data_IF_103823330309
#
_entry.id   IF_103823330309
#
_cell.length_a   1.000
_cell.length_b   1.000
_cell.length_c   1.000
_cell.angle_alpha   90.00
_cell.angle_beta   90.00
_cell.angle_gamma   90.00
#
_symmetry.space_group_name_H-M   'P 1'
#
loop_
_entity.id
_entity.type
_entity.pdbx_description
1 polymer ?
#
# COMPACT_ATOMS: atom_id res chain seq x y z
N UNK A 1 -9.59 -3.32 2.37
CA UNK A 1 -10.41 -3.87 1.36
C UNK A 1 -9.52 -4.80 0.87
N UNK A 2 -10.12 -6.29 0.46
CA UNK A 2 -11.54 -6.19 -0.21
C UNK A 2 -12.78 -5.99 1.16
N UNK A 3 -14.07 -5.73 0.80
CA UNK A 3 -14.78 -5.40 1.69
C UNK A 3 -15.24 -6.71 2.83
N UNK A 4 -15.42 -6.56 4.31
CA UNK A 4 -15.49 -7.62 4.98
C UNK A 4 -17.33 -7.55 5.82
N UNK A 5 -17.96 -6.59 5.03
CA UNK A 5 -19.13 -6.30 5.71
C UNK A 5 -19.05 -6.05 7.01
N UNK A 6 -18.53 -5.32 7.37
CA UNK A 6 -18.20 -3.59 8.64
C UNK A 6 -18.26 -2.70 7.85
N UNK A 7 -19.62 -2.16 8.31
CA UNK A 7 -20.36 -0.90 7.86
C UNK A 7 -20.08 0.01 9.08
N UNK A 8 -20.02 1.24 8.63
CA UNK A 8 -20.59 2.53 9.28
C UNK A 8 -21.45 1.82 10.88
N UNK A 9 -22.42 1.70 10.87
CA UNK A 9 -22.99 1.31 11.61
C UNK A 9 -22.60 0.48 13.17
N UNK A 10 -21.78 -0.54 12.55
CA UNK A 10 -20.88 -1.11 13.07
C UNK A 10 -19.93 -0.54 14.22
N UNK A 11 -18.93 0.23 12.98
CA UNK A 11 -17.77 1.41 13.49
C UNK A 11 -18.97 2.24 14.47
N UNK A 12 -20.16 2.89 13.98
CA UNK A 12 -19.99 3.36 15.45
C UNK A 12 -20.59 3.12 16.58
N UNK A 13 -20.67 1.80 16.52
CA UNK A 13 -21.11 1.27 18.41
C UNK A 13 -19.84 0.34 18.72
N UNK A 14 -18.64 0.40 17.77
CA UNK A 14 -17.30 0.44 18.76
C UNK A 14 -16.88 1.72 18.71
N UNK A 15 -17.28 2.89 18.35
CA UNK A 15 -16.63 3.78 18.35
C UNK A 15 -17.02 4.18 19.88
N UNK A 16 -18.23 4.25 20.16
CA UNK A 16 -19.23 4.50 21.21
C UNK A 16 -18.66 3.68 22.52
N UNK A 17 -18.15 2.07 22.19
CA UNK A 17 -17.59 1.10 23.49
C UNK A 17 -16.44 2.05 23.05
N UNK A 18 -15.23 1.82 22.91
CA UNK A 18 -13.88 2.78 22.85
C UNK A 18 -14.40 3.84 23.75
N UNK A 19 -14.81 4.48 23.51
CA UNK A 19 -15.44 6.13 24.59
C UNK A 19 -15.72 5.46 25.90
N UNK A 20 -16.91 4.81 25.89
CA UNK A 20 -17.14 4.61 27.44
C UNK A 20 -16.27 3.78 28.30
N UNK A 21 -15.18 3.36 27.52
CA UNK A 21 -13.95 2.17 28.05
C UNK A 21 -12.91 3.75 28.24
N UNK A 22 -12.79 4.14 27.55
CA UNK A 22 -11.60 5.18 27.60
C UNK A 22 -10.26 4.42 26.71
N UNK A 23 -10.59 3.51 25.68
CA UNK A 23 -9.79 3.16 25.51
C UNK A 23 -9.53 3.47 23.50
N UNK A 24 -8.72 2.60 23.16
CA UNK A 24 -8.53 3.08 21.26
C UNK A 24 -9.65 1.76 20.89
N UNK A 25 -10.09 2.07 19.81
CA UNK A 25 -10.92 1.63 18.73
C UNK A 25 -10.27 -0.28 18.44
N UNK A 26 -9.01 0.14 18.46
CA UNK A 26 -7.93 -1.43 17.99
C UNK A 26 -7.98 -2.27 19.48
N UNK A 27 -7.83 -1.61 20.58
CA UNK A 27 -8.31 -2.53 21.90
C UNK A 27 -9.55 -2.87 21.77
N UNK A 28 -10.95 -2.28 21.80
CA UNK A 28 -12.32 -3.08 21.31
C UNK A 28 -11.97 -3.96 20.67
N UNK A 29 -11.56 -4.01 19.41
CA UNK A 29 -11.95 -4.85 18.36
C UNK A 29 -11.13 -6.51 18.66
N UNK A 30 -9.67 -6.27 19.40
CA UNK A 30 -8.86 -7.27 20.16
C UNK A 30 -10.07 -7.70 21.14
N UNK A 31 -10.32 -7.23 22.01
CA UNK A 31 -11.25 -7.45 23.33
C UNK A 31 -12.78 -7.46 23.13
N UNK A 32 -13.41 -7.94 22.09
CA UNK A 32 -14.74 -7.99 21.61
C UNK A 32 -15.39 -9.02 22.36
N UNK A 33 -15.21 -9.83 22.95
CA UNK A 33 -15.88 -10.76 24.36
C UNK A 33 -15.97 -10.34 25.44
N UNK A 34 -15.35 -9.29 25.56
CA UNK A 34 -15.39 -8.61 27.38
C UNK A 34 -16.15 -7.48 27.61
N UNK A 35 -15.68 -6.65 26.04
CA UNK A 35 -16.84 -5.61 26.00
C UNK A 35 -18.26 -5.34 25.44
N UNK A 36 -19.33 -4.53 26.39
CA UNK A 36 -20.63 -4.97 25.82
C UNK A 36 -20.71 -3.80 24.87
N UNK A 37 -20.73 -4.50 22.95
CA UNK A 37 -20.99 -3.56 22.03
C UNK A 37 -21.94 -3.70 21.11
N UNK A 38 -23.43 -4.00 22.27
CA UNK A 38 -24.48 -4.29 21.25
C UNK A 38 -24.47 -4.98 19.15
N UNK A 39 -23.30 -5.48 19.71
CA UNK A 39 -22.98 -5.57 18.44
C UNK A 39 -23.58 -7.67 18.36
N UNK A 40 -24.20 -7.88 17.38
CA UNK A 40 -24.54 -9.43 17.13
C UNK A 40 -23.34 -10.21 17.01
N UNK A 41 -23.52 -11.48 17.46
CA UNK A 41 -22.56 -12.68 17.14
C UNK A 41 -21.79 -12.70 15.90
N UNK A 42 -22.09 -12.63 15.06
CA UNK A 42 -21.40 -13.22 13.17
C UNK A 42 -21.24 -11.63 13.07
N UNK A 43 -21.61 -10.58 13.44
CA UNK A 43 -20.57 -9.54 13.45
C UNK A 43 -18.90 -9.32 14.04
N UNK A 44 -19.66 -10.07 15.53
CA UNK A 44 -18.89 -10.15 16.35
C UNK A 44 -17.16 -10.62 15.84
N UNK A 45 -17.63 -11.69 15.60
CA UNK A 45 -16.89 -12.89 14.71
C UNK A 45 -16.54 -12.42 13.31
N UNK A 46 -16.62 -11.32 12.63
CA UNK A 46 -16.29 -10.54 11.36
C UNK A 46 -15.09 -9.62 12.08
N UNK A 47 -15.16 -8.91 13.00
CA UNK A 47 -14.46 -8.47 13.98
C UNK A 47 -12.97 -8.81 14.70
N UNK A 48 -13.54 -9.89 15.20
CA UNK A 48 -12.55 -10.89 15.68
C UNK A 48 -11.35 -11.31 14.36
N UNK A 49 -12.25 -11.57 13.35
CA UNK A 49 -11.15 -12.37 12.44
C UNK A 49 -10.16 -11.64 11.40
N UNK A 50 -10.55 -10.31 11.47
CA UNK A 50 -9.90 -9.25 10.97
C UNK A 50 -9.10 -8.74 11.97
N UNK A 51 -9.62 -8.66 13.60
CA UNK A 51 -8.17 -8.52 14.51
C UNK A 51 -6.80 -9.55 14.17
N UNK A 52 -7.45 -10.50 14.24
CA UNK A 52 -6.61 -12.08 14.28
C UNK A 52 -5.90 -12.03 12.82
N UNK A 53 -6.28 -11.40 12.04
CA UNK A 53 -5.62 -11.20 10.41
C UNK A 53 -4.74 -9.94 10.80
N UNK A 54 -5.10 -9.27 11.64
CA UNK A 54 -3.93 -8.07 11.45
C UNK A 54 -2.51 -8.11 12.41
N UNK A 55 -3.07 -8.92 13.23
CA UNK A 55 -2.01 -9.31 15.05
C UNK A 55 -1.36 -10.66 13.79
N UNK A 56 -1.99 -11.44 12.87
CA UNK A 56 -1.11 -12.50 12.16
C UNK A 56 0.31 -11.44 11.26
N UNK A 57 -0.41 -10.35 10.57
CA UNK A 57 0.88 -9.57 10.24
C UNK A 57 1.41 -9.04 10.95
N UNK A 58 1.39 -8.50 11.90
CA UNK A 58 2.19 -7.86 13.28
C UNK A 58 3.17 -8.86 13.53
N UNK A 59 3.18 -9.98 13.41
CA UNK A 59 4.05 -11.06 13.79
C UNK A 59 4.94 -11.30 12.62
N UNK A 60 4.24 -12.04 11.41
CA UNK A 60 5.29 -11.71 9.79
C UNK A 60 6.13 -10.76 9.86
N UNK A 61 5.60 -9.55 9.87
CA UNK A 61 6.74 -8.27 9.92
C UNK A 61 8.08 -7.55 11.08
N UNK A 62 8.02 -8.73 11.85
CA UNK A 62 9.22 -8.81 12.70
C UNK A 62 9.63 -10.07 12.54
N UNK A 63 9.27 -11.13 11.48
CA UNK A 63 10.43 -12.13 10.86
C UNK A 63 10.95 -12.36 9.79
N UNK A 64 10.46 -11.54 9.15
CA UNK A 64 10.40 -11.46 7.50
C UNK A 64 10.55 -9.83 6.81
N UNK A 65 11.34 -10.11 5.95
CA UNK A 65 11.16 -8.57 5.24
C UNK A 65 10.14 -7.54 4.53
N UNK A 66 10.70 -6.56 4.10
CA UNK A 66 9.48 -5.29 3.82
C UNK A 66 8.97 -6.45 2.48
N UNK A 67 9.51 -6.72 1.41
CA UNK A 67 8.67 -7.45 0.98
C UNK A 67 7.75 -9.12 0.91
N UNK A 68 8.65 -10.06 1.71
CA UNK A 68 8.10 -11.05 1.96
C UNK A 68 6.66 -10.55 2.75
N UNK A 69 6.74 -9.73 3.37
CA UNK A 69 5.42 -9.32 4.68
C UNK A 69 4.42 -8.27 3.49
N UNK A 70 4.56 -7.62 2.50
CA UNK A 70 3.28 -6.96 1.62
C UNK A 70 2.89 -7.78 0.67
N UNK A 71 3.87 -8.94 -0.11
CA UNK A 71 3.41 -9.56 -0.98
C UNK A 71 2.47 -11.00 0.15
N UNK A 72 3.27 -11.07 1.00
CA UNK A 72 1.88 -12.21 2.25
C UNK A 72 0.54 -11.93 2.19
N UNK A 73 0.70 -10.26 2.14
CA UNK A 73 -0.31 -9.55 2.98
C UNK A 73 -1.31 -9.11 1.79
N UNK A 74 -0.88 -8.83 0.53
CA UNK A 74 -1.71 -8.37 -0.46
C UNK A 74 -2.40 -9.69 -0.80
N UNK A 75 -1.57 -10.84 -0.77
CA UNK A 75 -2.44 -12.43 -1.53
C UNK A 75 -3.26 -12.45 -0.33
N UNK A 76 -3.03 -12.48 1.22
CA UNK A 76 -3.97 -13.02 1.88
C UNK A 76 -4.99 -11.46 2.06
N UNK A 77 -4.93 -10.71 2.20
CA UNK A 77 -6.44 -10.27 1.95
C UNK A 77 -7.27 -10.14 0.81
N UNK A 78 -6.54 -10.88 -0.20
CA UNK A 78 -7.14 -11.05 -1.56
C UNK A 78 -7.15 -9.31 -2.78
N UNK A 79 -6.51 -9.06 -2.50
CA UNK A 79 -5.93 -7.80 -3.14
C UNK A 79 -5.74 -8.12 -4.35
N UNK A 80 -4.81 -9.08 -4.82
CA UNK A 80 -4.05 -9.41 -5.88
C UNK A 80 -5.63 -10.09 -6.40
N UNK A 81 -5.81 -11.04 -6.19
CA UNK A 81 -7.14 -11.57 -7.03
C UNK A 81 -8.72 -10.60 -7.72
N UNK A 82 -8.70 -9.89 -6.22
CA UNK A 82 -10.00 -8.81 -6.96
C UNK A 82 -9.72 -7.80 -7.84
N UNK A 83 -8.31 -7.06 -7.86
CA UNK A 83 -7.83 -6.38 -8.87
C UNK A 83 -7.10 -6.91 -10.24
N UNK A 84 -6.85 -8.10 -10.30
CA UNK A 84 -6.81 -9.30 -11.21
C UNK A 84 -8.02 -9.71 -11.78
N UNK A 85 -9.23 -9.43 -11.04
CA UNK A 85 -10.66 -9.73 -11.41
C UNK A 85 -11.23 -8.66 -12.56
N UNK A 86 -10.72 -7.30 -11.99
CA UNK A 86 -11.44 -6.27 -12.59
C UNK A 86 -10.86 -5.77 -13.98
N UNK A 87 -11.43 -6.06 -15.27
CA UNK A 87 -10.96 -5.86 -16.65
C UNK A 87 -10.76 -4.43 -16.99
N UNK A 88 -11.58 -3.54 -16.55
CA UNK A 88 -11.64 -2.70 -16.86
C UNK A 88 -10.21 -1.70 -17.24
N UNK A 89 -10.34 -0.60 -18.06
CA UNK A 89 -9.15 0.07 -18.34
C UNK A 89 -8.95 0.78 -16.65
N UNK A 90 -9.11 0.78 -15.83
CA UNK A 90 -8.90 1.40 -14.63
C UNK A 90 -8.46 0.60 -13.77
N UNK A 91 -8.99 -0.51 -13.83
CA UNK A 91 -8.94 -1.81 -13.07
C UNK A 91 -7.56 -2.57 -13.32
N UNK A 92 -7.06 -2.49 -14.39
CA UNK A 92 -5.68 -2.86 -15.21
C UNK A 92 -4.80 -2.23 -14.59
N UNK A 93 -5.18 -0.98 -14.87
CA UNK A 93 -4.15 0.12 -13.97
C UNK A 93 -3.75 0.15 -12.36
N UNK A 94 -5.05 -0.18 -11.66
CA UNK A 94 -5.01 -0.49 -10.19
C UNK A 94 -3.59 -1.83 -10.11
N UNK A 95 -4.11 -3.01 -10.87
CA UNK A 95 -3.38 -4.29 -10.37
C UNK A 95 -1.92 -3.55 -11.34
N UNK A 96 -1.63 -2.84 -12.34
CA UNK A 96 -0.65 -2.39 -12.20
C UNK A 96 -0.15 -1.68 -11.67
N UNK A 97 -0.18 -0.86 -10.97
CA UNK A 97 0.38 0.04 -9.69
C UNK A 97 0.74 -0.95 -8.04
N UNK A 98 -0.25 -2.02 -8.41
CA UNK A 98 0.08 -2.77 -7.19
C UNK A 98 1.25 -3.37 -7.36
N UNK A 99 1.58 -3.84 -8.35
CA UNK A 99 2.41 -4.82 -9.16
C UNK A 99 3.79 -3.76 -9.21
N UNK A 100 3.82 -2.56 -9.28
CA UNK A 100 4.86 -1.88 -9.42
C UNK A 100 5.42 -1.58 -8.09
N UNK A 101 4.31 -1.29 -6.90
CA UNK A 101 4.54 -0.78 -6.00
C UNK A 101 5.54 -2.18 -4.96
N UNK A 102 5.03 -3.88 -5.55
CA UNK A 102 5.72 -4.65 -5.09
C UNK A 102 7.22 -4.99 -5.76
N UNK A 103 7.42 -4.27 -6.58
CA UNK A 103 8.44 -4.43 -7.86
C UNK A 103 9.30 -3.48 -6.48
N UNK A 104 8.86 -1.95 -6.56
CA UNK A 104 9.52 -0.98 -5.94
C UNK A 104 10.35 -1.72 -4.49
N UNK A 105 8.88 -2.42 -3.80
CA UNK A 105 9.64 -2.77 -2.26
C UNK A 105 10.64 -3.79 -2.03
N UNK A 106 10.80 -4.68 -3.13
CA UNK A 106 11.36 -5.54 -3.29
C UNK A 106 13.05 -5.45 -3.95
N UNK A 107 12.53 -3.95 -4.45
CA UNK A 107 14.06 -3.46 -5.03
C UNK A 107 15.17 -3.05 -3.59
N UNK A 108 13.99 -1.91 -3.03
CA UNK A 108 14.29 -1.53 -1.83
C UNK A 108 14.78 -2.49 -0.70
N UNK A 109 14.45 -3.87 -0.86
CA UNK A 109 14.51 -4.78 0.24
C UNK A 109 15.90 -5.67 -0.14
N UNK A 110 16.56 -5.66 -1.33
CA UNK A 110 17.54 -6.37 -2.16
C UNK A 110 18.58 -5.16 -1.79
N UNK A 111 18.77 -4.19 -2.39
CA UNK A 111 19.06 -3.08 -1.45
C UNK A 111 19.82 -2.95 -0.30
N UNK A 112 18.73 -3.46 0.70
CA UNK A 112 18.68 -2.99 2.02
C UNK A 112 19.88 -4.08 2.48
N UNK A 113 19.64 -5.78 1.68
CA UNK A 113 20.23 -6.63 2.28
C UNK A 113 21.71 -6.64 1.55
N UNK A 114 22.16 -5.93 0.74
CA UNK A 114 23.36 -5.58 0.44
C UNK A 114 24.39 -4.63 1.35
N UNK A 115 23.52 -4.00 1.97
CA UNK A 115 24.38 -2.59 2.82
C UNK A 115 24.81 -3.56 4.23
N UNK A 116 26.08 -3.37 4.56
CA UNK A 116 27.02 -4.01 6.02
C UNK A 116 25.71 -3.70 7.12
N UNK A 117 25.21 -2.74 7.47
CA UNK A 117 24.04 -1.92 8.30
C UNK A 117 22.74 -1.96 7.80
N UNK A 118 22.36 -2.65 6.40
CA UNK A 118 20.88 -1.98 5.92
C UNK A 118 19.89 -2.74 6.85
N UNK A 119 18.45 -2.23 6.65
CA UNK A 119 17.36 -2.85 7.69
C UNK A 119 16.70 -3.03 6.23
N UNK A 120 15.80 -4.36 5.73
CA UNK A 120 15.36 -5.10 4.82
C UNK A 120 13.79 -4.65 5.70
N UNK A 121 13.82 -4.37 6.64
CA UNK A 121 11.91 -4.04 7.66
C UNK A 121 11.13 -3.34 6.80
N UNK A 122 9.77 -3.59 7.24
CA UNK A 122 8.45 -3.38 6.47
C UNK A 122 8.63 -1.85 7.53
N UNK A 123 9.09 -1.52 8.15
CA UNK A 123 9.02 -0.78 9.69
C UNK A 123 10.10 0.88 8.85
N UNK A 124 11.38 0.26 8.15
CA UNK A 124 12.52 0.93 7.63
C UNK A 124 11.53 1.51 6.05
N UNK A 125 11.41 0.68 5.45
CA UNK A 125 10.79 0.87 4.25
C UNK A 125 9.58 1.81 4.48
N UNK A 126 8.58 1.89 5.40
CA UNK A 126 7.71 2.83 5.51
C UNK A 126 8.19 4.37 5.94
N UNK A 127 9.51 4.66 6.60
CA UNK A 127 9.96 5.60 7.42
C UNK A 127 10.14 5.91 5.99
N UNK A 128 11.28 5.67 4.95
CA UNK A 128 11.89 6.08 4.21
C UNK A 128 10.62 6.64 3.16
N UNK A 129 9.50 5.89 2.85
CA UNK A 129 8.26 6.57 1.94
C UNK A 129 7.68 7.56 2.71
N UNK A 130 7.84 7.78 4.38
CA UNK A 130 7.36 9.13 5.13
C UNK A 130 8.23 10.11 4.70
N UNK A 131 9.50 10.02 4.54
CA UNK A 131 10.71 11.27 4.57
C UNK A 131 10.53 11.77 3.09
N UNK A 132 9.93 10.78 2.05
CA UNK A 132 10.23 11.30 0.98
C UNK A 132 8.90 11.79 0.37
N UNK A 133 7.91 11.32 1.14
CA UNK A 133 6.44 12.19 1.33
C UNK A 133 6.77 14.00 1.80
N UNK A 134 7.02 13.89 3.16
CA UNK A 134 7.78 15.34 3.05
C UNK A 134 8.44 15.91 2.70
N UNK A 135 9.23 15.31 2.13
CA UNK A 135 9.90 16.20 1.50
C UNK A 135 9.04 16.78 -0.16
N UNK A 136 8.49 16.24 -0.47
CA UNK A 136 7.72 16.93 -1.72
C UNK A 136 6.71 17.67 -1.05
N UNK A 137 6.61 18.28 0.70
CA UNK A 137 5.53 19.00 0.94
C UNK A 137 6.52 20.52 1.86
N UNK A 138 7.83 20.28 1.18
CA UNK A 138 8.90 21.22 1.26
C UNK A 138 8.39 22.29 0.77
N UNK A 139 8.27 23.59 2.02
CA UNK A 139 7.70 25.21 1.47
C UNK A 139 8.84 25.93 0.20
N UNK A 140 8.73 25.73 -0.67
CA UNK A 140 9.55 26.43 -1.70
C UNK A 140 10.39 28.31 -1.16
N UNK A 141 11.72 27.02 -0.80
CA UNK A 141 12.63 28.01 -0.21
C UNK A 141 13.14 28.96 -1.41
N UNK A 142 12.55 29.14 -2.21
CA UNK A 142 13.22 29.73 -3.57
C UNK A 142 15.00 29.98 -4.14
N UNK A 143 15.23 28.25 -4.03
CA UNK A 143 16.29 27.60 -4.29
C UNK A 143 15.95 27.33 -5.35
N UNK A 144 16.63 27.36 -6.29
CA UNK A 144 16.24 26.66 -8.35
C UNK A 144 16.66 24.92 -8.03
N UNK A 145 15.53 24.50 -7.91
CA UNK A 145 15.11 23.45 -8.15
C UNK A 145 14.88 22.94 -9.88
N UNK A 146 15.28 21.25 -10.21
CA UNK A 146 14.09 20.47 -10.72
C UNK A 146 13.67 19.48 -10.18
N UNK A 147 12.45 20.28 -10.64
CA UNK A 147 11.39 18.53 -10.08
C UNK A 147 11.07 17.68 -11.23
N UNK A 148 11.46 16.77 -10.61
CA UNK A 148 10.78 15.47 -11.66
C UNK A 148 9.66 14.87 -11.20
N UNK A 149 8.78 14.39 -11.75
CA UNK A 149 7.26 13.87 -11.73
C UNK A 149 6.87 13.09 -13.11
N UNK A 150 5.85 12.39 -13.09
CA UNK A 150 4.74 11.68 -13.53
C UNK A 150 4.34 12.44 -14.50
N UNK A 151 3.66 12.40 -15.55
CA UNK A 151 2.76 13.29 -16.75
C UNK A 151 1.48 13.22 -15.89
N UNK A 152 1.00 12.92 -15.07
CA UNK A 152 -0.06 12.57 -14.10
C UNK A 152 0.22 13.78 -12.90
N UNK A 153 1.18 13.42 -11.91
CA UNK A 153 1.58 14.18 -11.25
C UNK A 153 1.82 16.34 -11.87
N UNK A 154 2.14 15.97 -12.61
CA UNK A 154 2.06 17.36 -13.63
C UNK A 154 1.07 17.81 -14.07
N UNK A 155 -0.21 17.26 -13.93
CA UNK A 155 -1.96 17.53 -14.38
C UNK A 155 -2.25 18.99 -13.15
N UNK A 156 -2.24 19.71 -14.23
CA UNK A 156 -2.76 21.70 -13.03
C UNK A 156 -1.71 21.72 -12.84
N UNK A 157 -0.44 21.70 -12.74
CA UNK A 157 0.76 22.09 -11.97
C UNK A 157 1.69 22.78 -13.76
N UNK A 158 1.63 24.25 -13.38
CA UNK A 158 2.43 25.39 -14.52
C UNK A 158 4.34 25.82 -14.07
N UNK A 159 4.63 25.22 -15.12
CA UNK A 159 5.86 25.60 -15.45
C UNK A 159 6.43 26.05 -16.24
N UNK A 160 7.35 26.90 -15.83
CA UNK A 160 8.51 28.08 -17.01
C UNK A 160 9.06 27.27 -18.12
N UNK A 161 9.77 25.90 -17.45
CA UNK A 161 10.23 25.39 -18.34
C UNK A 161 9.70 23.57 -18.26
N UNK A 162 9.84 23.13 -18.80
CA UNK A 162 8.87 21.29 -19.08
C UNK A 162 10.25 20.74 -20.29
N UNK A 163 10.60 19.28 -19.48
CA UNK A 163 11.59 18.60 -20.34
C UNK A 163 10.66 17.04 -19.96
N UNK A 164 10.34 16.61 -21.16
CA UNK A 164 9.12 15.10 -21.12
C UNK A 164 10.56 14.31 -21.54
N UNK A 165 11.25 13.27 -21.00
CA UNK A 165 11.88 12.38 -21.19
C UNK A 165 11.06 11.19 -20.86
N UNK A 166 11.75 10.21 -21.84
CA UNK A 166 11.17 8.61 -21.97
C UNK A 166 10.14 8.35 -22.77
N UNK A 167 9.98 9.54 -23.68
CA UNK A 167 8.87 9.17 -24.82
C UNK A 167 9.49 8.26 -26.11
N UNK A 168 10.21 6.80 -25.74
CA UNK A 168 10.76 6.25 -26.61
C UNK A 168 9.27 5.80 -27.67
N UNK A 169 9.22 5.09 -29.01
CA UNK A 169 8.29 4.46 -29.53
C UNK A 169 8.00 3.12 -29.11
N UNK A 170 7.75 2.61 -28.63
CA UNK A 170 7.35 1.20 -27.96
C UNK A 170 7.09 0.25 -29.29
N UNK A 171 8.46 -0.32 -29.84
CA UNK A 171 8.35 -1.35 -30.95
C UNK A 171 7.58 -2.26 -30.39
N UNK A 172 6.87 -2.69 -31.21
CA UNK A 172 6.01 -4.12 -31.00
C UNK A 172 6.55 -4.70 -30.49
N UNK A 173 6.65 -5.63 -30.04
CA UNK A 173 7.41 -7.00 -29.43
C UNK A 173 6.91 -8.09 -30.94
N UNK A 174 7.92 -7.88 -31.26
CA UNK A 174 7.23 -9.48 -32.83
C UNK A 174 8.14 -8.74 -33.75
N UNK A 175 8.71 -8.35 -34.56
CA UNK A 175 9.74 -8.26 -35.68
C UNK A 175 10.71 -8.66 -35.52
N UNK A 176 11.19 -9.91 -35.74
CA UNK A 176 12.91 -10.73 -35.62
C UNK A 176 12.92 -9.96 -37.12
N UNK A 177 14.06 -9.94 -37.58
CA UNK A 177 14.50 -9.35 -39.06
C UNK A 177 15.09 -10.72 -39.54
N UNK A 178 14.06 -11.08 -40.64
CA UNK A 178 14.82 -12.40 -41.79
C UNK A 178 16.02 -12.02 -42.06
N UNK A 179 16.65 -13.10 -42.13
CA UNK A 179 18.19 -13.10 -42.19
C UNK A 179 17.87 -13.57 -44.01
N UNK A 180 18.07 -12.34 -44.74
CA UNK A 180 17.99 -12.57 -46.60
C UNK A 180 18.96 -13.61 -46.69
N UNK A 181 18.75 -14.37 -47.22
CA UNK A 181 20.09 -15.18 -48.00
C UNK A 181 20.19 -14.44 -49.33
#
# INVERSE_FOLDING_TARGET
YPARGIGATTLAKLTLAAEAQGISLWEVCERLHSIPTGLNKPTQKKISDFAILINSFAVLAKQHDAFEVVAHVAKSVGLIKVLGEDKTPEGVTRYENVQELLNGIKDFTEQQKELAEGDPSLANFLSDVALLTDRDNEVDDGTPKVSMMTIHLAKGLEFPYVYIVGLEERRPKGTQPQHAH
#
